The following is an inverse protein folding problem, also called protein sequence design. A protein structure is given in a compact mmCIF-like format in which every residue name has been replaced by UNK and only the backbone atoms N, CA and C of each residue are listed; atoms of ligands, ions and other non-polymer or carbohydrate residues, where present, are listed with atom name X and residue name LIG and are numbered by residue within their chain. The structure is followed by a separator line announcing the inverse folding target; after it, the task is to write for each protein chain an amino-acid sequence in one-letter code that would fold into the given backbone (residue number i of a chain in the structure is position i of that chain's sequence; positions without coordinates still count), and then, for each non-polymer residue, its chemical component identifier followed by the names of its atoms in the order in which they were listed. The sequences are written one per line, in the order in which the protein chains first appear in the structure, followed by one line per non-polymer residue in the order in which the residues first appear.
data_IF_518901586534
#
_entry.id   IF_518901586534
#
_cell.length_a   1.000
_cell.length_b   1.000
_cell.length_c   1.000
_cell.angle_alpha   90.00
_cell.angle_beta   90.00
_cell.angle_gamma   90.00
#
_symmetry.space_group_name_H-M   'P 1'
#
loop_
_entity.id
_entity.type
_entity.pdbx_description
1 polymer ?
#
# COMPACT_ATOMS: atom_id res chain seq x y z
N UNK A 1 -28.84 20.79 3.13
CA UNK A 1 -29.22 19.64 3.56
C UNK A 1 -28.69 18.18 3.47
N UNK A 2 -27.79 18.09 4.55
CA UNK A 2 -26.28 17.25 4.64
C UNK A 2 -26.85 15.86 4.36
N UNK A 3 -26.13 15.39 3.19
CA UNK A 3 -26.32 13.78 3.45
C UNK A 3 -24.88 13.35 3.98
N UNK A 4 -24.73 13.40 5.18
CA UNK A 4 -23.27 12.63 6.23
C UNK A 4 -23.73 10.98 5.36
N UNK A 5 -23.26 10.60 4.58
CA UNK A 5 -22.41 9.27 4.59
C UNK A 5 -21.28 9.02 5.25
N UNK A 6 -22.13 8.20 6.61
CA UNK A 6 -21.27 7.92 7.81
C UNK A 6 -21.00 6.55 7.28
N UNK A 7 -19.72 7.05 6.36
CA UNK A 7 -19.46 5.50 6.17
C UNK A 7 -18.45 5.41 7.86
N UNK A 8 -18.87 3.87 8.19
CA UNK A 8 -17.87 3.68 9.40
C UNK A 8 -16.68 2.89 8.20
N UNK A 9 -15.77 2.80 8.62
CA UNK A 9 -14.45 1.83 8.04
C UNK A 9 -14.57 1.29 9.24
N UNK A 10 -15.24 0.07 9.38
CA UNK A 10 -14.63 -0.80 10.93
C UNK A 10 -13.17 -1.59 9.91
N UNK A 11 -12.35 -0.68 10.70
CA UNK A 11 -11.32 -1.05 10.69
C UNK A 11 -10.67 -2.48 11.33
N UNK A 12 -10.32 -3.30 10.37
CA UNK A 12 -10.01 -5.07 10.96
C UNK A 12 -9.30 -4.99 11.73
N UNK A 13 -9.53 -5.37 12.75
CA UNK A 13 -8.16 -5.57 13.97
C UNK A 13 -7.43 -6.57 12.47
N UNK A 14 -6.04 -6.62 12.13
CA UNK A 14 -5.42 -7.07 11.41
C UNK A 14 -4.99 -8.80 12.63
N UNK A 15 -6.63 -9.36 12.27
CA UNK A 15 -6.43 -10.37 12.87
C UNK A 15 -5.51 -11.30 12.29
N UNK A 16 -4.30 -11.68 12.46
CA UNK A 16 -3.29 -12.79 12.02
C UNK A 16 -4.16 -14.01 12.59
N UNK A 17 -5.22 -14.56 11.70
CA UNK A 17 -5.76 -16.02 11.34
C UNK A 17 -4.49 -16.83 11.45
N UNK A 18 -4.05 -17.80 12.41
CA UNK A 18 -3.49 -18.72 12.65
C UNK A 18 -3.51 -19.66 11.70
N UNK A 19 -3.86 -19.40 10.21
CA UNK A 19 -3.75 -20.23 8.84
C UNK A 19 -2.68 -21.76 9.57
N UNK A 20 -3.04 -23.10 9.33
CA UNK A 20 -2.53 -24.05 9.63
C UNK A 20 -1.10 -23.79 9.23
N UNK A 21 0.07 -24.01 10.00
CA UNK A 21 1.48 -24.14 9.66
C UNK A 21 2.18 -25.39 9.13
N UNK A 22 0.95 -25.82 8.87
CA UNK A 22 1.87 -27.32 7.71
C UNK A 22 2.35 -27.08 6.54
N UNK A 23 3.90 -26.84 6.88
CA UNK A 23 4.75 -26.78 5.18
C UNK A 23 3.85 -27.54 4.27
N UNK A 24 4.30 -27.64 3.15
CA UNK A 24 3.78 -28.05 1.97
C UNK A 24 4.94 -28.90 1.75
N UNK A 25 5.03 -30.14 1.31
CA UNK A 25 6.07 -31.69 0.66
C UNK A 25 6.07 -30.70 -0.89
N UNK A 26 7.01 -31.64 -1.70
CA UNK A 26 7.54 -31.13 -2.74
C UNK A 26 6.93 -31.64 -4.26
N UNK A 27 5.73 -32.13 -3.99
CA UNK A 27 4.58 -32.26 -4.42
C UNK A 27 3.21 -31.22 -4.73
N UNK A 28 3.45 -30.73 -3.12
CA UNK A 28 2.24 -30.03 -2.92
C UNK A 28 3.06 -28.22 -3.67
N UNK A 29 4.00 -28.14 -3.18
CA UNK A 29 4.95 -26.75 -3.69
C UNK A 29 4.93 -26.44 -5.25
N UNK A 30 4.67 -27.57 -5.98
CA UNK A 30 4.93 -28.04 -7.30
C UNK A 30 3.74 -27.61 -8.04
N UNK A 31 2.22 -28.11 -7.51
CA UNK A 31 1.57 -27.91 -7.30
C UNK A 31 0.69 -26.50 -7.31
N UNK A 32 1.25 -26.07 -6.11
CA UNK A 32 1.38 -24.22 -5.94
C UNK A 32 1.91 -23.00 -6.45
N UNK A 33 2.54 -23.39 -7.28
CA UNK A 33 3.47 -23.04 -8.59
C UNK A 33 2.89 -22.97 -9.43
N UNK A 34 2.08 -24.50 -9.67
CA UNK A 34 1.02 -24.30 -11.52
C UNK A 34 0.18 -23.47 -11.39
N UNK A 35 -0.51 -23.86 -9.99
CA UNK A 35 -2.13 -23.18 -9.67
C UNK A 35 -1.54 -21.23 -9.51
N UNK A 36 -0.35 -20.87 -9.36
CA UNK A 36 0.29 -19.42 -9.04
C UNK A 36 0.20 -18.95 -10.80
N UNK A 37 0.51 -19.42 -11.60
CA UNK A 37 0.87 -19.69 -13.40
C UNK A 37 -0.53 -19.42 -14.09
N UNK A 38 -1.32 -20.50 -13.75
CA UNK A 38 -2.43 -20.08 -14.10
C UNK A 38 -3.52 -19.43 -13.51
N UNK A 39 -3.40 -18.79 -12.29
CA UNK A 39 -3.65 -17.65 -11.79
C UNK A 39 -3.48 -16.42 -12.59
N UNK A 40 -2.16 -16.51 -12.64
CA UNK A 40 -1.65 -15.17 -12.96
C UNK A 40 -1.96 -15.11 -14.82
N UNK A 41 -2.22 -16.17 -15.35
CA UNK A 41 -2.59 -16.20 -16.87
C UNK A 41 -4.33 -15.51 -17.00
N UNK A 42 -5.03 -16.34 -16.13
CA UNK A 42 -6.67 -15.60 -15.98
C UNK A 42 -6.61 -14.22 -15.35
N UNK A 43 -5.68 -13.74 -14.43
CA UNK A 43 -6.08 -13.12 -13.74
C UNK A 43 -5.64 -11.70 -14.55
N UNK A 44 -4.59 -11.65 -15.36
CA UNK A 44 -3.87 -10.97 -16.47
C UNK A 44 -5.19 -10.63 -17.44
N UNK A 45 -5.93 -11.59 -17.64
CA UNK A 45 -6.97 -11.77 -18.85
C UNK A 45 -7.77 -10.67 -18.56
N UNK A 46 -7.93 -10.71 -17.48
CA UNK A 46 -9.56 -10.80 -16.49
C UNK A 46 -9.26 -8.68 -15.85
N UNK A 47 -8.29 -8.85 -15.88
CA UNK A 47 -7.57 -7.00 -15.02
C UNK A 47 -7.57 -6.41 -16.59
N UNK A 48 -6.83 -6.82 -17.45
CA UNK A 48 -7.16 -6.40 -18.71
C UNK A 48 -8.27 -5.70 -19.44
N UNK A 49 -9.43 -7.29 -19.04
CA UNK A 49 -10.67 -6.48 -19.75
C UNK A 49 -11.63 -5.47 -18.98
N UNK A 50 -11.19 -5.27 -17.91
CA UNK A 50 -11.54 -4.45 -16.53
C UNK A 50 -10.84 -3.03 -16.91
N UNK A 51 -9.98 -2.93 -17.69
CA UNK A 51 -9.28 -1.99 -18.22
C UNK A 51 -8.41 -1.15 -16.54
N UNK A 52 -7.93 -2.65 -15.93
CA UNK A 52 -6.52 -2.47 -15.21
C UNK A 52 -5.20 -2.74 -15.86
N UNK A 53 -4.06 -1.69 -15.15
CA UNK A 53 -3.07 -2.14 -15.43
C UNK A 53 -2.21 -3.15 -14.85
N UNK A 54 -1.35 -4.02 -15.29
CA UNK A 54 -1.06 -5.08 -14.61
C UNK A 54 0.86 -5.93 -14.85
N UNK A 55 1.14 -6.24 -13.50
CA UNK A 55 2.65 -6.23 -13.04
C UNK A 55 2.19 -7.37 -13.09
N UNK A 56 2.45 -8.72 -13.18
CA UNK A 56 2.50 -10.18 -12.35
C UNK A 56 2.69 -10.00 -10.98
N UNK A 57 1.96 -10.56 -9.86
CA UNK A 57 0.90 -10.40 -10.05
C UNK A 57 -0.05 -9.31 -10.06
N UNK A 58 0.29 -8.38 -9.47
CA UNK A 58 0.07 -7.44 -9.35
C UNK A 58 -0.98 -6.41 -10.32
N UNK A 59 -2.44 -6.25 -10.15
CA UNK A 59 -3.41 -4.83 -11.00
C UNK A 59 -3.30 -3.59 -10.26
N UNK A 60 -3.04 -2.74 -10.74
CA UNK A 60 -3.06 -1.28 -10.75
C UNK A 60 -3.94 -0.52 -11.73
N UNK A 61 -4.74 1.03 -10.78
CA UNK A 61 -5.48 1.73 -11.99
C UNK A 61 -5.56 2.92 -11.05
N UNK A 62 -5.21 4.00 -11.96
CA UNK A 62 -5.38 5.06 -11.20
C UNK A 62 -7.40 5.59 -11.10
N UNK A 63 -7.35 5.81 -10.52
CA UNK A 63 -9.09 6.62 -10.09
C UNK A 63 -9.12 7.84 -9.69
N UNK A 64 -9.33 8.94 -10.20
CA UNK A 64 -9.24 10.46 -9.61
C UNK A 64 -7.94 10.34 -9.17
N UNK A 65 -7.59 10.77 -7.94
CA UNK A 65 -6.11 11.12 -7.53
C UNK A 65 -5.56 10.04 -6.66
N UNK A 66 -6.09 8.91 -6.67
CA UNK A 66 -6.05 7.63 -6.27
C UNK A 66 -5.37 6.62 -6.78
N UNK A 67 -4.24 6.11 -6.61
CA UNK A 67 -3.38 4.88 -7.07
C UNK A 67 -4.18 3.78 -5.86
N UNK A 68 -4.68 2.93 -6.83
CA UNK A 68 -5.27 1.72 -6.33
C UNK A 68 -4.20 0.22 -6.58
N UNK A 69 -4.43 -0.53 -6.12
CA UNK A 69 -3.69 -1.49 -6.81
C UNK A 69 -4.44 -3.01 -5.61
N UNK A 70 -3.89 -4.26 -6.57
CA UNK A 70 -4.48 -5.57 -6.01
C UNK A 70 -3.15 -6.12 -6.15
N UNK A 71 -3.29 -6.79 -5.15
CA UNK A 71 -2.23 -7.68 -4.82
C UNK A 71 -2.42 -9.37 -4.66
N UNK A 72 -2.51 -9.76 -5.51
CA UNK A 72 -2.96 -11.62 -5.47
C UNK A 72 -1.51 -12.66 -5.42
N UNK A 73 -1.29 -12.79 -3.86
CA UNK A 73 -0.17 -13.57 -3.34
C UNK A 73 -0.87 -14.86 -3.79
N UNK A 74 0.03 -16.27 -4.23
CA UNK A 74 -0.74 -17.32 -3.72
C UNK A 74 1.08 -17.98 -3.16
N UNK A 75 0.38 -18.44 -1.65
CA UNK A 75 2.16 -19.17 -1.17
C UNK A 75 2.53 -20.23 -2.17
N UNK A 76 3.82 -20.18 -2.28
CA UNK A 76 4.46 -21.35 -2.64
C UNK A 76 4.85 -22.44 -1.09
N UNK A 77 4.89 -21.95 -0.16
CA UNK A 77 5.00 -22.42 1.36
C UNK A 77 4.01 -22.76 2.08
N UNK A 78 3.35 -22.20 1.68
CA UNK A 78 1.86 -22.87 2.65
C UNK A 78 0.26 -23.19 1.58
N UNK A 79 -0.55 -23.97 2.19
CA UNK A 79 -1.77 -23.97 1.35
C UNK A 79 -2.74 -22.81 1.67
N UNK A 80 -1.95 -21.60 1.25
CA UNK A 80 -2.58 -20.04 1.86
C UNK A 80 -2.20 -19.43 0.78
N UNK A 81 -3.40 -18.47 0.26
CA UNK A 81 -3.95 -17.28 -0.91
C UNK A 81 -4.22 -16.14 -0.19
N UNK A 82 -3.80 -14.95 -0.70
CA UNK A 82 -4.25 -13.34 -0.15
C UNK A 82 -4.63 -12.71 -1.33
N UNK A 83 -5.42 -12.14 -1.04
CA UNK A 83 -5.54 -11.01 -2.00
C UNK A 83 -6.14 -9.58 -1.07
N UNK A 84 -4.75 -8.70 -1.42
CA UNK A 84 -4.72 -7.53 -0.65
C UNK A 84 -5.38 -6.54 -1.94
N UNK A 85 -6.17 -5.89 -1.31
CA UNK A 85 -6.55 -4.51 -2.52
C UNK A 85 -6.21 -3.00 -1.41
N UNK A 86 -5.88 -1.95 -2.12
CA UNK A 86 -4.47 -1.23 -1.02
C UNK A 86 -4.24 -0.21 -2.46
N UNK A 87 -4.61 1.52 -1.77
CA UNK A 87 -4.71 2.92 -1.57
C UNK A 87 -3.54 3.33 -1.61
N UNK A 88 -3.69 4.81 -2.42
CA UNK A 88 -2.71 5.65 -2.03
C UNK A 88 -3.47 7.19 -2.63
N UNK A 89 -3.11 8.15 -2.28
CA UNK A 89 -3.37 9.25 -3.41
C UNK A 89 -2.33 9.34 -4.00
N UNK A 90 -2.03 9.65 -5.09
CA UNK A 90 -1.26 9.69 -5.89
C UNK A 90 -0.04 11.49 -5.60
N UNK A 91 -0.35 12.21 -4.85
CA UNK A 91 0.29 13.06 -4.44
C UNK A 91 1.16 12.73 -2.77
N UNK A 92 0.76 11.77 -2.38
CA UNK A 92 2.16 11.14 -1.38
C UNK A 92 3.63 10.77 -2.08
N UNK A 93 3.42 10.06 -3.25
CA UNK A 93 4.41 9.82 -4.05
C UNK A 93 5.50 11.19 -4.34
N UNK A 94 4.77 12.21 -4.74
CA UNK A 94 5.25 13.03 -5.28
C UNK A 94 5.59 13.87 -3.71
N UNK A 95 5.50 14.04 -2.86
CA UNK A 95 5.87 14.80 -1.48
C UNK A 95 6.87 14.20 -1.00
N UNK A 96 6.91 12.52 -1.26
CA UNK A 96 8.03 11.37 -0.51
C UNK A 96 9.29 12.13 -2.00
N UNK A 97 8.90 11.98 -2.58
CA UNK A 97 10.11 12.20 -3.59
C UNK A 97 11.16 13.69 -3.22
N UNK A 98 9.86 14.42 -2.72
CA UNK A 98 10.15 16.05 -2.64
C UNK A 98 11.64 15.79 -0.94
N UNK A 99 10.48 15.27 -0.46
CA UNK A 99 11.17 15.08 0.92
C UNK A 99 12.75 14.63 0.94
N UNK A 100 12.91 13.61 -0.04
CA UNK A 100 14.17 12.49 0.10
C UNK A 100 15.19 13.15 -1.20
N UNK A 101 14.80 14.31 -2.01
CA UNK A 101 15.36 14.63 -2.93
C UNK A 101 15.73 14.01 -4.08
N UNK A 102 14.43 13.33 -4.43
CA UNK A 102 14.32 12.69 -5.74
C UNK A 102 13.86 13.33 -6.89
N UNK A 103 14.26 13.69 -7.87
CA UNK A 103 13.47 14.40 -9.09
C UNK A 103 12.09 13.67 -9.84
N UNK A 104 11.20 14.66 -9.19
CA UNK A 104 9.77 14.14 -9.66
C UNK A 104 9.25 13.43 -10.41
N UNK A 105 8.45 12.76 -9.76
CA UNK A 105 7.37 11.54 -10.02
C UNK A 105 6.72 11.84 -11.06
N UNK A 106 6.73 12.72 -11.84
CA UNK A 106 5.51 13.30 -12.25
C UNK A 106 5.99 13.10 -13.79
N UNK A 107 4.85 12.00 -14.04
CA UNK A 107 4.96 11.24 -15.72
C UNK A 107 5.52 10.11 -15.47
N UNK A 108 5.94 9.72 -14.31
CA UNK A 108 6.90 8.30 -14.34
C UNK A 108 5.36 6.66 -14.32
N UNK A 109 5.75 6.29 -15.30
CA UNK A 109 4.64 5.13 -15.24
C UNK A 109 4.46 4.31 -14.35
N UNK A 110 2.76 4.32 -14.18
CA UNK A 110 2.25 3.45 -12.88
C UNK A 110 2.77 2.37 -12.65
N UNK A 111 3.63 1.52 -13.40
CA UNK A 111 3.92 0.26 -13.24
C UNK A 111 5.49 0.63 -12.25
N UNK A 112 5.60 1.34 -12.16
CA UNK A 112 7.24 2.37 -11.64
C UNK A 112 6.41 2.44 -10.37
N UNK A 113 4.99 3.22 -9.99
CA UNK A 113 4.65 3.80 -8.43
C UNK A 113 4.27 2.30 -7.94
N UNK A 114 3.55 1.17 -8.40
CA UNK A 114 3.58 -0.25 -8.35
C UNK A 114 4.85 -0.70 -7.65
N UNK A 115 6.02 -0.92 -7.95
CA UNK A 115 7.01 -1.74 -7.44
C UNK A 115 8.26 -0.98 -7.18
N UNK A 116 7.94 0.33 -7.86
CA UNK A 116 9.70 1.50 -7.42
C UNK A 116 9.78 1.78 -5.84
N UNK A 117 11.16 2.14 -5.17
CA UNK A 117 11.26 2.61 -4.30
C UNK A 117 10.43 3.07 -3.64
N UNK A 118 8.99 3.67 -3.98
CA UNK A 118 7.89 4.75 -3.56
C UNK A 118 6.61 3.44 -3.89
N UNK A 119 6.98 2.45 -3.81
CA UNK A 119 5.62 1.39 -4.09
C UNK A 119 5.51 1.25 -1.89
N UNK A 120 4.92 2.73 -1.19
CA UNK A 120 4.51 2.16 -0.01
C UNK A 120 2.93 2.73 -0.36
N UNK A 121 2.45 1.99 0.26
CA UNK A 121 0.77 1.25 -0.46
C UNK A 121 0.27 0.70 1.49
N UNK A 122 -0.65 1.24 1.31
CA UNK A 122 -1.54 1.23 2.43
C UNK A 122 -2.64 -0.39 2.34
N UNK A 123 -2.71 -1.59 2.84
CA UNK A 123 -3.76 -2.25 2.64
C UNK A 123 -5.20 -2.04 3.63
N UNK A 124 -5.62 -1.99 2.51
CA UNK A 124 -7.24 -1.03 2.87
C UNK A 124 -7.97 -2.25 3.40
N UNK A 125 -8.09 -3.36 2.18
CA UNK A 125 -8.71 -4.93 2.68
C UNK A 125 -7.83 -6.08 2.36
N UNK A 126 -7.61 -7.08 3.31
CA UNK A 126 -6.89 -8.28 2.67
C UNK A 126 -7.92 -9.51 2.98
N UNK A 127 -8.41 -10.69 2.18
CA UNK A 127 -8.92 -11.48 2.66
C UNK A 127 -7.60 -12.72 2.03
N UNK A 128 -8.01 -13.64 3.12
CA UNK A 128 -7.18 -15.16 2.39
C UNK A 128 -8.03 -16.23 2.56
N UNK A 129 -7.72 -16.94 1.49
CA UNK A 129 -8.14 -18.09 0.92
C UNK A 129 -7.57 -19.02 1.18
N UNK A 130 -7.69 -20.60 1.09
CA UNK A 130 -7.18 -21.65 1.46
C UNK A 130 -7.75 -22.42 -0.34
N UNK A 131 -5.92 -22.57 -1.33
CA UNK A 131 -6.10 -23.66 -2.35
C UNK A 131 -7.11 -23.37 -3.52
N UNK A 132 -7.99 -22.31 -3.53
CA UNK A 132 -9.01 -22.36 -4.50
C UNK A 132 -8.34 -21.38 -5.48
N UNK A 133 -8.22 -21.58 -6.93
CA UNK A 133 -8.01 -20.69 -8.00
C UNK A 133 -9.04 -20.23 -8.44
N UNK A 134 -10.45 -20.60 -8.41
CA UNK A 134 -12.05 -19.82 -8.76
C UNK A 134 -12.25 -19.23 -8.03
N UNK A 135 -11.81 -19.28 -6.84
CA UNK A 135 -12.04 -18.74 -5.80
C UNK A 135 -11.63 -16.98 -5.49
N UNK A 136 -9.87 -17.42 -5.44
CA UNK A 136 -8.94 -16.28 -6.00
C UNK A 136 -9.29 -15.42 -6.84
N UNK A 137 -9.64 -16.22 -8.49
CA UNK A 137 -10.19 -15.13 -9.55
C UNK A 137 -11.72 -14.29 -9.17
N UNK A 138 -12.24 -14.58 -8.65
CA UNK A 138 -14.06 -14.25 -8.16
C UNK A 138 -13.36 -13.19 -7.11
N UNK A 139 -12.57 -13.26 -6.19
CA UNK A 139 -12.43 -12.33 -5.17
C UNK A 139 -11.51 -11.00 -5.89
N UNK A 140 -10.48 -11.36 -6.69
CA UNK A 140 -10.12 -10.32 -7.40
C UNK A 140 -10.70 -9.48 -8.50
N UNK A 141 -11.73 -10.23 -9.14
CA UNK A 141 -12.50 -9.56 -10.09
C UNK A 141 -13.92 -8.95 -9.17
N UNK A 142 -14.21 -9.24 -7.78
CA UNK A 142 -15.14 -8.72 -7.17
C UNK A 142 -14.60 -7.30 -6.41
N UNK A 143 -12.88 -7.16 -6.54
CA UNK A 143 -12.68 -6.15 -5.57
C UNK A 143 -12.00 -4.88 -6.81
N UNK A 144 -11.84 -5.27 -7.87
CA UNK A 144 -11.66 -4.65 -9.03
C UNK A 144 -12.87 -4.09 -9.41
N UNK A 145 -13.95 -4.31 -8.85
CA UNK A 145 -15.25 -3.77 -9.14
C UNK A 145 -15.48 -3.12 -8.33
N UNK A 146 -15.47 -3.24 -7.04
CA UNK A 146 -15.83 -2.45 -5.70
C UNK A 146 -14.88 -1.32 -5.67
N UNK A 147 -13.47 -1.54 -5.60
CA UNK A 147 -12.70 -1.07 -5.45
C UNK A 147 -12.67 1.02 -6.10
N UNK A 148 -13.18 0.86 -7.55
CA UNK A 148 -13.52 2.30 -7.99
C UNK A 148 -14.55 3.06 -6.56
N UNK A 149 -15.53 2.19 -6.19
CA UNK A 149 -16.40 3.10 -5.55
C UNK A 149 -16.43 3.33 -4.32
N UNK A 150 -15.07 2.68 -3.76
CA UNK A 150 -14.75 2.17 -2.37
C UNK A 150 -13.91 3.64 -2.28
N UNK A 151 -13.09 4.16 -2.81
CA UNK A 151 -11.95 5.28 -3.28
C UNK A 151 -13.38 6.71 -3.50
N UNK A 152 -14.19 6.32 -3.95
CA UNK A 152 -14.82 8.10 -4.36
C UNK A 152 -15.75 7.99 -2.95
N UNK A 153 -15.04 9.40 -2.83
CA UNK A 153 -15.03 10.60 -1.74
C UNK A 153 -14.28 9.86 -0.69
N UNK A 154 -13.24 9.16 -0.59
CA UNK A 154 -11.70 9.36 0.37
C UNK A 154 -11.09 10.54 0.44
N UNK A 155 -10.51 11.23 1.71
CA UNK A 155 -9.87 11.93 1.87
C UNK A 155 -8.36 11.57 2.35
N UNK A 156 -7.58 12.81 1.98
CA UNK A 156 -6.71 12.64 2.70
C UNK A 156 -6.36 12.28 4.38
N UNK A 157 -7.63 12.70 5.42
CA UNK A 157 -7.68 12.30 6.38
C UNK A 157 -7.84 11.05 6.73
N UNK A 158 -9.13 10.65 5.86
CA UNK A 158 -9.37 8.96 5.98
C UNK A 158 -7.97 8.06 5.67
N UNK A 159 -7.42 8.61 4.58
CA UNK A 159 -6.33 8.08 4.53
C UNK A 159 -4.68 8.05 5.62
N UNK A 160 -4.66 9.24 5.87
CA UNK A 160 -3.97 9.54 7.42
C UNK A 160 -4.43 8.43 8.78
N UNK A 161 -5.91 8.16 8.51
CA UNK A 161 -6.44 7.16 9.65
C UNK A 161 -6.42 5.76 9.34
N UNK A 162 -6.52 5.07 8.47
CA UNK A 162 -5.90 3.85 7.97
C UNK A 162 -5.12 3.51 7.74
N UNK A 163 -3.80 4.24 7.36
CA UNK A 163 -2.23 4.39 7.45
C UNK A 163 -1.39 4.36 8.62
N UNK A 164 -2.15 4.43 9.67
CA UNK A 164 -1.84 4.55 11.08
C UNK A 164 -1.10 3.34 11.47
N UNK A 165 -0.33 3.08 11.57
CA UNK A 165 0.50 2.22 12.20
C UNK A 165 0.05 1.24 13.36
N UNK A 166 0.04 0.07 13.58
CA UNK A 166 0.12 -0.21 14.95
C UNK A 166 0.50 0.72 16.11
N UNK A 167 0.20 0.70 16.98
CA UNK A 167 0.85 0.90 18.80
C UNK A 167 2.05 1.02 18.94
N UNK A 168 3.10 2.12 18.86
CA UNK A 168 4.88 1.87 18.63
C UNK A 168 4.91 2.19 17.51
N UNK A 169 4.27 1.77 16.42
CA UNK A 169 5.13 2.05 14.93
C UNK A 169 4.48 3.37 14.50
N UNK A 170 5.32 3.85 13.29
CA UNK A 170 4.79 4.57 13.04
C UNK A 170 5.12 4.54 11.30
N UNK A 171 3.82 4.49 10.21
CA UNK A 171 3.81 5.11 9.00
C UNK A 171 4.45 6.16 8.45
N UNK A 172 5.37 5.75 7.07
CA UNK A 172 5.79 6.99 6.29
C UNK A 172 4.53 7.70 5.63
N UNK A 173 3.74 6.96 5.11
CA UNK A 173 2.38 7.57 4.54
C UNK A 173 1.39 8.10 5.62
N UNK A 174 1.78 7.77 6.61
CA UNK A 174 0.88 8.57 7.75
C UNK A 174 1.03 10.15 7.93
N UNK A 175 2.98 10.05 7.91
CA UNK A 175 3.35 11.19 7.88
C UNK A 175 3.18 11.96 6.73
N UNK A 176 2.98 11.94 6.14
CA UNK A 176 3.23 12.46 4.12
C UNK A 176 1.17 12.80 4.10
N UNK A 177 0.69 12.05 4.11
CA UNK A 177 -0.84 12.26 4.35
C UNK A 177 -1.07 13.34 5.32
N UNK A 178 -0.25 13.72 6.54
CA UNK A 178 -0.70 14.60 7.73
C UNK A 178 -0.40 15.82 7.07
N UNK A 179 1.24 15.70 6.19
CA UNK A 179 1.86 17.10 5.77
C UNK A 179 0.99 17.57 4.68
N UNK A 180 0.34 16.56 3.49
CA UNK A 180 -0.61 17.33 2.62
C UNK A 180 -1.70 17.78 3.07
N UNK A 181 -2.69 17.17 4.68
CA UNK A 181 -3.29 17.50 5.11
C UNK A 181 -3.33 19.10 5.85
N UNK A 182 -2.08 19.65 6.08
CA UNK A 182 -1.99 20.81 6.57
C UNK A 182 -1.58 20.46 8.37
N UNK A 183 -1.33 19.11 8.27
CA UNK A 183 -1.01 18.98 10.04
C UNK A 183 0.08 18.51 10.29
N UNK A 184 1.20 19.28 9.74
CA UNK A 184 2.65 19.52 10.22
C UNK A 184 2.92 19.21 11.38
N UNK A 185 2.10 19.66 12.41
CA UNK A 185 2.23 19.25 13.39
C UNK A 185 2.48 18.50 14.21
N UNK A 186 1.48 17.45 13.74
CA UNK A 186 1.34 16.72 14.37
C UNK A 186 2.08 15.42 13.46
N UNK A 187 2.26 15.54 12.01
CA UNK A 187 3.50 15.15 11.38
C UNK A 187 5.36 15.05 11.95
N UNK A 188 5.13 15.77 12.40
CA UNK A 188 6.59 16.39 13.32
C UNK A 188 6.64 15.33 15.04
N UNK A 189 5.62 15.55 15.31
CA UNK A 189 5.67 14.39 16.77
C UNK A 189 5.87 12.87 16.41
N UNK A 190 5.08 12.16 14.94
CA UNK A 190 5.37 11.07 14.96
C UNK A 190 6.84 11.22 13.94
N UNK A 191 7.34 11.94 13.37
CA UNK A 191 8.88 12.01 13.19
C UNK A 191 9.37 11.28 14.02
N UNK A 192 9.57 12.62 15.82
CA UNK A 192 10.34 12.77 16.66
C UNK A 192 9.95 11.23 17.27
N UNK A 193 8.73 11.21 16.95
CA UNK A 193 9.16 9.84 17.74
C UNK A 193 9.34 8.07 17.32
N UNK A 194 9.08 8.16 16.09
CA UNK A 194 9.93 7.09 14.91
C UNK A 194 11.48 7.55 15.06
N UNK A 195 12.33 8.83 15.34
CA UNK A 195 13.62 8.90 15.28
C UNK A 195 14.19 8.56 16.75
N UNK A 196 13.08 8.63 17.50
CA UNK A 196 13.62 8.48 19.34
C UNK A 196 13.46 7.16 19.36
N UNK A 197 12.62 6.17 18.99
CA UNK A 197 12.76 4.61 18.67
C UNK A 197 13.75 3.68 17.93
N UNK A 198 14.00 4.87 16.88
CA UNK A 198 14.92 4.30 16.10
C UNK A 198 14.22 3.37 15.04
N UNK A 199 12.98 3.57 14.74
CA UNK A 199 12.57 3.03 13.65
C UNK A 199 13.15 3.03 12.30
N UNK A 200 13.18 1.76 11.72
CA UNK A 200 13.53 1.40 10.57
C UNK A 200 12.12 1.16 9.85
N UNK A 201 11.82 2.13 8.89
CA UNK A 201 10.25 2.18 8.27
C UNK A 201 10.13 2.96 7.26
N UNK A 202 9.85 2.77 5.51
CA UNK A 202 9.43 3.99 4.87
C UNK A 202 10.99 3.87 4.09
N UNK A 203 10.90 4.50 3.01
CA UNK A 203 12.33 4.78 1.82
C UNK A 203 13.54 5.35 3.29
N UNK A 204 14.67 5.19 2.44
CA UNK A 204 15.92 5.85 2.92
C UNK A 204 16.67 6.26 1.89
N UNK A 205 17.63 7.14 2.34
CA UNK A 205 18.93 7.56 1.68
C UNK A 205 19.94 7.90 1.86
N UNK A 206 21.40 7.49 1.43
CA UNK A 206 22.39 7.67 2.05
C UNK A 206 23.05 9.04 1.67
N UNK A 207 23.18 9.66 2.42
CA UNK A 207 24.12 11.26 2.07
C UNK A 207 25.37 11.19 1.94
N UNK A 208 25.66 12.10 1.38
CA UNK A 208 27.34 12.61 0.85
C UNK A 208 28.38 11.60 1.66
N UNK A 209 28.01 11.56 2.93
CA UNK A 209 29.39 10.74 4.28
C UNK A 209 28.81 9.16 4.27
N UNK A 210 27.63 8.59 3.22
CA UNK A 210 27.46 7.37 3.14
C UNK A 210 26.86 6.63 4.50
N UNK A 211 26.28 7.77 5.17
CA UNK A 211 25.17 7.55 6.30
C UNK A 211 24.12 7.09 5.54
N UNK A 212 23.09 6.30 6.04
CA UNK A 212 21.79 6.02 5.66
C UNK A 212 21.05 6.43 6.58
N UNK A 213 20.16 6.97 6.16
CA UNK A 213 19.05 8.07 6.80
C UNK A 213 17.89 7.94 6.28
N UNK A 214 16.92 7.76 6.81
CA UNK A 214 15.72 7.11 7.15
C UNK A 214 14.37 8.69 6.48
N UNK A 215 13.43 7.98 6.06
CA UNK A 215 12.62 8.99 5.39
C UNK A 215 12.32 9.99 6.61
N UNK A 216 11.92 9.46 8.44
CA UNK A 216 11.52 10.17 9.14
C UNK A 216 12.24 11.59 9.30
N UNK A 217 13.90 11.15 9.46
CA UNK A 217 14.61 12.45 9.45
C UNK A 217 14.38 13.45 8.29
N UNK A 218 14.44 13.12 7.44
CA UNK A 218 14.30 13.87 5.99
C UNK A 218 12.97 14.80 5.97
N UNK A 219 11.94 13.98 6.14
CA UNK A 219 10.74 14.67 6.22
C UNK A 219 10.21 15.73 7.70
N UNK A 220 10.80 15.30 9.39
CA UNK A 220 11.05 16.15 10.03
C UNK A 220 11.98 17.70 9.71
N UNK A 221 13.07 17.46 9.15
CA UNK A 221 13.70 18.83 8.41
C UNK A 221 13.16 19.51 7.52
N UNK A 222 12.03 18.56 6.62
CA UNK A 222 11.58 19.55 5.55
C UNK A 222 10.34 20.17 6.24
N UNK A 223 9.65 19.61 7.10
CA UNK A 223 8.83 20.21 8.08
C UNK A 223 9.68 21.16 8.69
N UNK A 224 10.81 21.81 9.58
CA UNK A 224 10.94 23.09 9.66
C UNK A 224 11.60 23.54 8.66
N UNK A 225 12.22 23.49 7.49
CA UNK A 225 12.17 24.54 6.43
C UNK A 225 10.78 24.82 5.79
N UNK A 226 9.82 24.16 6.43
CA UNK A 226 8.66 24.63 5.41
C UNK A 226 7.04 25.18 6.24
N UNK A 227 7.67 25.53 7.69
CA UNK A 227 6.26 26.03 8.59
C UNK A 227 6.71 27.74 8.06
N UNK A 228 7.93 28.58 8.25
CA UNK A 228 8.27 29.63 8.09
C UNK A 228 8.25 30.44 6.88
N UNK A 229 7.55 29.73 5.49
CA UNK A 229 7.72 30.16 4.63
C UNK A 229 6.17 30.66 4.11
#
# INVERSE_FOLDING_TARGET
MGSGHDVSYAMQPMLRERMSETKLNGAEKRARRELGKLFDAAWKREAKAAGWGYLKPTSFKRIDDWFVYLDPEISTERNSSKISAAVKPFAIDDLMSRILGFEGLDGTPLSLRARGPHCLVVPMFSSSIEGDLNRMIELATEFSKTMPVRVEGLTLADFADFSAAPAGHVSAEQVAALILAGEEEEAAKLCDLAIAIKQWGGPARTTADGKIVSFFHFARQWIDEHRDA
#
